data_IF_888649879963
#
_entry.id   IF_888649879963
#
_cell.length_a   1.000
_cell.length_b   1.000
_cell.length_c   1.000
_cell.angle_alpha   90.00
_cell.angle_beta   90.00
_cell.angle_gamma   90.00
#
_symmetry.space_group_name_H-M   'P 1'
#
loop_
_entity.id
_entity.type
_entity.pdbx_description
1 polymer ?
#
# COMPACT_ATOMS: atom_id res chain seq x y z
N UNK A 1 -32.92 26.87 37.40
CA UNK A 1 -33.95 26.14 36.87
C UNK A 1 -35.57 27.22 36.94
N UNK A 2 -36.11 27.18 35.53
CA UNK A 2 -37.28 27.17 35.34
C UNK A 2 -37.21 26.78 34.18
N UNK A 3 -38.09 25.80 33.73
CA UNK A 3 -38.57 24.70 33.62
C UNK A 3 -39.90 25.19 32.47
N UNK A 4 -39.82 24.51 31.33
CA UNK A 4 -41.00 24.60 30.58
C UNK A 4 -41.16 25.73 29.45
N UNK A 5 -40.72 25.32 28.27
CA UNK A 5 -41.63 26.16 26.96
C UNK A 5 -41.29 27.51 26.60
N UNK A 6 -40.57 27.81 25.40
CA UNK A 6 -40.92 28.68 24.34
C UNK A 6 -39.61 28.99 23.69
N UNK A 7 -39.49 28.03 22.63
CA UNK A 7 -39.08 28.46 21.42
C UNK A 7 -39.09 27.63 20.15
N UNK A 8 -40.56 26.85 19.73
CA UNK A 8 -40.47 26.16 18.53
C UNK A 8 -40.24 27.01 17.62
N UNK A 9 -39.11 26.95 16.45
CA UNK A 9 -39.17 27.03 15.27
C UNK A 9 -39.67 25.71 14.35
N UNK A 10 -40.94 25.92 14.09
CA UNK A 10 -41.68 24.72 12.75
C UNK A 10 -40.96 25.64 11.49
N UNK A 11 -39.75 25.51 11.13
CA UNK A 11 -39.86 25.82 9.41
C UNK A 11 -40.71 24.56 8.62
N UNK A 12 -41.75 24.57 8.18
CA UNK A 12 -42.63 23.52 7.46
C UNK A 12 -42.58 24.41 6.33
N UNK A 13 -42.39 23.65 5.31
CA UNK A 13 -42.04 23.70 3.44
C UNK A 13 -40.82 23.99 3.15
N UNK A 14 -40.05 22.68 2.42
CA UNK A 14 -41.05 21.72 1.20
C UNK A 14 -40.28 21.98 0.08
N UNK A 15 -39.92 20.40 -0.05
CA UNK A 15 -38.63 20.33 -1.04
C UNK A 15 -38.09 19.23 -1.07
N UNK A 16 -38.80 18.18 -1.50
CA UNK A 16 -38.16 16.99 -2.01
C UNK A 16 -37.62 15.96 -0.94
N UNK A 17 -37.96 14.78 -1.22
CA UNK A 17 -37.04 13.81 -0.20
C UNK A 17 -36.29 13.16 -1.82
N UNK A 18 -35.23 14.03 -1.70
CA UNK A 18 -34.20 13.41 -2.48
C UNK A 18 -34.22 12.00 -2.34
N UNK A 19 -34.21 11.11 -2.49
CA UNK A 19 -33.66 9.25 -2.04
C UNK A 19 -32.19 10.20 -3.02
N UNK A 20 -31.25 10.50 -2.00
CA UNK A 20 -29.89 10.19 -2.00
C UNK A 20 -29.79 8.77 -2.45
N UNK A 21 -29.08 8.37 -3.74
CA UNK A 21 -28.31 6.74 -3.80
C UNK A 21 -27.90 6.93 -2.68
N UNK A 22 -27.92 6.07 -1.80
CA UNK A 22 -26.64 5.55 -0.81
C UNK A 22 -26.36 4.41 -1.22
N UNK A 23 -24.85 5.43 -1.63
CA UNK A 23 -23.78 4.80 -3.06
C UNK A 23 -23.45 3.75 -1.16
N UNK A 24 -23.76 2.13 -1.81
CA UNK A 24 -23.88 1.53 -1.03
C UNK A 24 -22.16 0.74 -1.13
N UNK A 25 -21.66 1.28 0.17
CA UNK A 25 -20.23 0.97 -0.12
C UNK A 25 -20.08 -0.94 0.23
N UNK A 26 -20.07 -1.40 -1.09
CA UNK A 26 -19.74 -3.15 -1.08
C UNK A 26 -18.03 -3.07 -1.20
N UNK A 27 -18.10 -3.29 0.45
CA UNK A 27 -16.37 -4.20 -0.10
C UNK A 27 -16.20 -5.28 -0.29
N UNK A 28 -17.51 -6.18 -0.46
CA UNK A 28 -16.95 -7.39 -1.33
C UNK A 28 -16.43 -7.11 -2.79
N UNK A 29 -17.35 -6.33 -3.68
CA UNK A 29 -17.17 -5.89 -5.05
C UNK A 29 -15.41 -5.42 -4.75
N UNK A 30 -15.41 -4.32 -4.21
CA UNK A 30 -14.01 -3.86 -3.44
C UNK A 30 -13.09 -4.78 -3.66
N UNK A 31 -12.67 -5.42 -2.39
CA UNK A 31 -11.97 -6.18 -2.94
C UNK A 31 -12.09 -7.51 -3.96
N UNK A 32 -12.66 -7.91 -3.64
CA UNK A 32 -12.51 -8.66 -5.72
C UNK A 32 -12.09 -7.80 -6.68
N UNK A 33 -12.02 -6.74 -6.54
CA UNK A 33 -11.75 -5.61 -7.84
C UNK A 33 -10.21 -5.14 -7.62
N UNK A 34 -9.86 -5.55 -5.99
CA UNK A 34 -8.65 -5.08 -5.83
C UNK A 34 -6.94 -5.52 -6.84
N UNK A 35 -6.11 -4.67 -6.34
CA UNK A 35 -5.05 -4.41 -7.03
C UNK A 35 -3.82 -4.79 -6.19
N UNK A 36 -3.55 -5.91 -6.00
CA UNK A 36 -2.61 -6.49 -4.90
C UNK A 36 -1.12 -6.02 -5.10
N UNK A 37 -0.73 -5.52 -6.28
CA UNK A 37 1.02 -5.39 -6.60
C UNK A 37 0.41 -3.19 -6.50
N UNK A 38 -0.54 -3.14 -6.14
CA UNK A 38 -0.81 -1.30 -5.96
C UNK A 38 -0.92 -1.23 -4.30
N UNK A 39 -1.38 -2.45 -3.67
CA UNK A 39 -1.36 -2.23 -2.28
C UNK A 39 -0.14 -2.80 -1.86
N UNK A 40 1.05 -3.64 -2.64
CA UNK A 40 2.25 -3.71 -2.18
C UNK A 40 2.96 -2.09 -1.87
N UNK A 41 2.90 -1.61 -3.23
CA UNK A 41 3.28 -0.59 -3.26
C UNK A 41 3.02 1.04 -1.94
N UNK A 42 1.83 0.75 -1.87
CA UNK A 42 1.52 1.79 -0.92
C UNK A 42 1.75 1.19 0.56
N UNK A 43 1.79 -0.18 0.65
CA UNK A 43 2.40 -0.50 1.80
C UNK A 43 3.83 -0.02 2.04
N UNK A 44 4.56 -0.36 1.37
CA UNK A 44 6.09 -0.10 0.81
C UNK A 44 6.13 1.71 1.23
N UNK A 45 5.30 2.61 0.94
CA UNK A 45 5.43 3.57 1.17
C UNK A 45 4.63 4.17 2.55
N UNK A 46 3.97 3.87 3.02
CA UNK A 46 3.13 3.77 4.07
C UNK A 46 3.31 3.13 5.24
N UNK A 47 3.62 1.77 5.31
CA UNK A 47 4.09 1.22 6.79
C UNK A 47 5.32 0.42 6.89
N UNK A 48 6.26 0.08 5.98
CA UNK A 48 7.23 -0.34 6.28
C UNK A 48 8.42 0.21 7.20
N UNK A 49 8.35 1.41 7.64
CA UNK A 49 8.67 2.32 8.21
C UNK A 49 8.43 1.90 9.75
N UNK A 50 7.61 1.03 10.17
CA UNK A 50 7.36 0.48 11.45
C UNK A 50 6.71 -0.95 11.84
N UNK A 51 6.58 -1.40 10.16
CA UNK A 51 5.96 -2.76 10.46
C UNK A 51 7.05 -3.88 9.48
N UNK A 52 7.19 -5.19 9.93
CA UNK A 52 7.62 -5.98 8.78
C UNK A 52 6.25 -6.64 8.31
N UNK A 53 6.68 -7.33 7.37
CA UNK A 53 5.58 -8.21 6.47
C UNK A 53 6.14 -9.79 6.51
N UNK A 54 7.22 -9.66 5.76
CA UNK A 54 7.60 -11.36 5.50
C UNK A 54 7.39 -12.20 6.61
N UNK A 55 7.26 -13.50 7.08
CA UNK A 55 6.59 -14.45 8.04
C UNK A 55 8.12 -14.71 8.68
N UNK A 56 8.02 -14.46 10.01
CA UNK A 56 8.95 -14.61 10.95
C UNK A 56 9.98 -13.45 11.28
N UNK A 57 9.48 -12.43 10.59
CA UNK A 57 9.99 -11.09 11.07
C UNK A 57 10.06 -10.23 12.03
N UNK A 58 10.88 -9.45 12.66
CA UNK A 58 11.37 -8.86 13.21
C UNK A 58 9.74 -7.43 14.01
N UNK A 59 9.78 -7.77 15.08
CA UNK A 59 8.84 -6.67 15.65
C UNK A 59 9.82 -5.29 15.62
N UNK A 60 9.11 -3.97 15.39
CA UNK A 60 9.76 -2.88 15.46
C UNK A 60 8.87 -1.82 16.10
N UNK A 61 8.76 -0.32 15.46
CA UNK A 61 8.06 0.91 16.02
C UNK A 61 6.57 0.20 15.89
N UNK A 62 6.05 -1.05 14.80
CA UNK A 62 4.94 -1.53 15.12
C UNK A 62 5.07 -2.99 14.78
N UNK A 63 4.43 -4.37 14.93
CA UNK A 63 4.50 -5.35 15.52
C UNK A 63 4.35 -5.94 13.49
N UNK A 64 5.62 -7.19 13.45
CA UNK A 64 5.54 -7.86 12.06
C UNK A 64 3.54 -8.17 11.44
N UNK A 65 3.35 -8.12 10.85
CA UNK A 65 1.53 -8.14 10.14
C UNK A 65 1.88 -9.18 9.36
N UNK A 66 3.08 -10.60 9.25
CA UNK A 66 2.43 -11.40 8.25
C UNK A 66 1.19 -12.34 9.13
N UNK A 67 0.56 -12.69 8.66
CA UNK A 67 -0.94 -13.38 9.36
C UNK A 67 -1.81 -12.49 9.92
N UNK A 68 -1.83 -11.53 9.64
CA UNK A 68 -2.76 -10.41 10.38
C UNK A 68 -4.06 -10.31 9.88
N UNK A 69 -4.81 -10.72 8.43
CA UNK A 69 -6.04 -11.14 8.35
C UNK A 69 -6.47 -12.04 8.81
N UNK A 70 -7.81 -11.71 9.65
CA UNK A 70 -8.22 -12.85 10.49
C UNK A 70 -7.31 -13.60 11.61
N UNK A 71 -6.79 -13.06 12.16
CA UNK A 71 -5.99 -12.88 13.13
C UNK A 71 -6.45 -12.28 14.59
N UNK A 72 -6.17 -12.80 15.98
CA UNK A 72 -7.12 -11.77 17.04
C UNK A 72 -6.13 -10.68 16.73
N UNK A 73 -6.96 -9.07 17.01
CA UNK A 73 -6.29 -8.45 17.70
C UNK A 73 -5.37 -8.47 18.42
N UNK A 74 -4.40 -7.43 18.69
CA UNK A 74 -3.44 -7.40 20.07
C UNK A 74 -2.57 -8.92 20.65
N UNK A 75 -2.72 -9.25 19.48
CA UNK A 75 -1.72 -11.08 20.11
C UNK A 75 -0.56 -11.00 19.77
N UNK A 76 0.21 -10.50 18.52
CA UNK A 76 1.63 -10.67 17.89
C UNK A 76 2.44 -10.97 19.14
N UNK A 77 3.49 -12.01 18.92
CA UNK A 77 3.95 -12.20 20.24
C UNK A 77 5.45 -11.42 20.44
N UNK A 78 5.65 -10.78 21.64
CA UNK A 78 6.69 -10.07 21.98
C UNK A 78 6.80 -8.64 21.91
N UNK A 79 5.56 -8.16 21.15
CA UNK A 79 5.25 -6.51 20.69
C UNK A 79 4.22 -6.34 21.95
N UNK A 80 4.32 -4.83 22.47
CA UNK A 80 3.19 -4.37 23.44
C UNK A 80 2.54 -3.56 22.87
N UNK A 81 1.30 -3.34 23.11
CA UNK A 81 -0.15 -3.06 21.69
C UNK A 81 -0.53 -1.84 23.50
N UNK A 82 -0.95 -1.03 22.90
CA UNK A 82 -1.50 0.14 23.46
C UNK A 82 -3.06 -0.51 24.14
N UNK A 83 -3.15 -0.04 25.30
CA UNK A 83 -4.59 -0.07 26.43
C UNK A 83 -5.52 -0.01 25.48
N UNK A 84 -5.75 0.87 24.49
CA UNK A 84 -6.73 1.47 23.66
C UNK A 84 -7.21 0.66 22.36
N UNK A 85 -5.68 -0.23 21.85
CA UNK A 85 -6.64 -1.12 21.02
C UNK A 85 -6.46 -2.75 21.78
N UNK A 86 -6.26 -3.21 22.87
CA UNK A 86 -6.47 -4.56 23.42
C UNK A 86 -7.91 -4.19 23.92
N UNK A 87 -8.11 -2.95 24.04
CA UNK A 87 -10.11 -2.58 24.66
C UNK A 87 -10.73 -3.00 23.47
N UNK A 88 -10.26 -2.46 22.07
CA UNK A 88 -11.38 -3.17 20.92
C UNK A 88 -11.89 -4.60 21.10
N UNK A 89 -10.24 -5.32 21.20
CA UNK A 89 -10.64 -6.67 21.13
C UNK A 89 -11.05 -7.32 19.58
N UNK A 90 -11.40 -8.65 19.51
CA UNK A 90 -11.82 -9.34 18.52
C UNK A 90 -10.87 -9.54 17.43
N UNK A 91 -11.15 -9.88 16.38
CA UNK A 91 -10.55 -10.19 15.01
C UNK A 91 -10.31 -8.99 14.09
N UNK A 92 -8.96 -9.07 13.10
CA UNK A 92 -9.14 -8.18 12.02
C UNK A 92 -9.50 -8.84 10.93
N UNK A 93 -11.00 -8.52 10.91
CA UNK A 93 -12.04 -9.01 9.47
C UNK A 93 -11.34 -7.29 8.58
N UNK A 94 -11.87 -7.94 7.37
CA UNK A 94 -11.80 -6.64 6.49
C UNK A 94 -12.13 -5.34 6.58
N UNK A 95 -13.57 -5.78 7.15
CA UNK A 95 -14.50 -4.08 7.41
C UNK A 95 -13.79 -3.29 8.97
N UNK A 96 -13.12 -4.39 9.81
CA UNK A 96 -12.39 -3.81 10.90
C UNK A 96 -10.94 -3.57 10.47
N UNK A 97 -10.26 -3.72 9.53
CA UNK A 97 -8.85 -3.30 9.06
C UNK A 97 -9.52 -2.17 7.83
N UNK A 98 -10.91 -2.15 7.23
CA UNK A 98 -10.94 -0.77 6.62
C UNK A 98 -11.14 0.31 7.19
N UNK A 99 -11.86 0.54 8.33
CA UNK A 99 -11.76 1.18 9.49
C UNK A 99 -10.94 1.48 10.06
N UNK A 100 -10.26 0.82 10.54
CA UNK A 100 -8.72 0.76 11.24
C UNK A 100 -8.07 1.73 10.08
N UNK A 101 -7.77 1.49 9.12
CA UNK A 101 -6.94 2.01 7.99
C UNK A 101 -7.25 3.16 7.22
N UNK A 102 -8.92 3.78 7.62
CA UNK A 102 -9.28 4.61 7.27
C UNK A 102 -8.56 5.72 8.33
N UNK A 103 -8.98 5.91 9.48
CA UNK A 103 -8.61 6.32 10.65
C UNK A 103 -7.97 5.71 11.55
N UNK A 104 -7.19 5.40 12.12
CA UNK A 104 -6.85 4.62 13.54
C UNK A 104 -6.68 5.34 14.70
N UNK A 105 -6.91 6.31 14.99
CA UNK A 105 -7.15 7.67 15.90
C UNK A 105 -8.28 7.49 16.36
N UNK A 106 -9.65 7.46 15.35
CA UNK A 106 -10.96 7.31 15.86
C UNK A 106 -11.24 5.74 15.86
N UNK A 107 -11.13 5.25 15.39
CA UNK A 107 -10.96 3.24 15.63
C UNK A 107 -10.57 3.08 17.09
N UNK A 108 -9.81 3.18 17.60
CA UNK A 108 -8.88 2.67 18.67
C UNK A 108 -8.73 4.26 19.60
N UNK A 109 -9.42 5.10 20.23
CA UNK A 109 -8.72 6.71 20.45
C UNK A 109 -7.94 6.63 21.71
N UNK A 110 -6.30 6.83 21.46
CA UNK A 110 -5.44 6.64 22.20
C UNK A 110 -4.58 5.16 22.01
N UNK A 111 -4.38 4.82 20.66
CA UNK A 111 -3.50 4.15 20.08
C UNK A 111 -1.98 4.66 19.62
N UNK A 112 -0.91 3.80 19.71
CA UNK A 112 0.39 4.20 20.32
C UNK A 112 0.62 3.79 18.38
N UNK A 113 0.07 4.10 17.38
CA UNK A 113 0.15 4.08 16.09
C UNK A 113 -0.29 5.39 15.43
N UNK A 114 0.87 6.13 15.51
CA UNK A 114 0.88 7.39 14.62
C UNK A 114 0.84 7.38 13.56
N UNK A 115 -0.63 7.27 13.05
CA UNK A 115 -0.96 6.84 11.48
C UNK A 115 -1.68 7.69 11.51
N UNK A 116 -1.90 8.67 10.09
CA UNK A 116 -2.95 9.59 9.35
C UNK A 116 -4.40 9.05 9.45
N UNK A 117 -3.87 7.69 8.77
CA UNK A 117 -5.16 7.15 7.92
C UNK A 117 -4.75 7.35 6.51
N UNK A 118 -5.42 6.06 5.57
CA UNK A 118 -5.49 6.08 4.01
C UNK A 118 -6.90 6.71 3.88
N UNK A 119 -7.47 7.65 3.17
CA UNK A 119 -8.60 8.18 3.14
C UNK A 119 -9.08 7.72 1.94
N UNK A 120 -8.41 7.40 0.92
CA UNK A 120 -8.93 6.81 -0.45
C UNK A 120 -9.37 5.31 -0.41
N UNK A 121 -10.50 5.10 -0.56
CA UNK A 121 -11.02 3.57 -0.55
C UNK A 121 -9.88 2.94 -1.74
N UNK A 122 -9.81 3.41 -2.88
CA UNK A 122 -8.76 2.18 -3.76
C UNK A 122 -7.43 2.12 -3.09
N UNK A 123 -7.19 2.88 -2.31
CA UNK A 123 -5.55 2.69 -1.46
C UNK A 123 -5.61 1.54 -0.53
N UNK A 124 -7.07 1.89 0.23
CA UNK A 124 -6.84 1.19 1.56
C UNK A 124 -7.40 -0.46 0.50
N UNK A 125 -8.13 -0.61 0.26
CA UNK A 125 -8.66 -1.50 -0.11
C UNK A 125 -7.59 -2.46 -0.90
N UNK A 126 -6.79 -2.20 -1.57
CA UNK A 126 -5.40 -2.68 -2.30
C UNK A 126 -4.67 -3.14 -1.24
N UNK A 127 -4.24 -1.95 -0.61
CA UNK A 127 -3.18 -3.00 0.84
C UNK A 127 -4.48 -3.68 1.56
N UNK A 128 -5.41 -3.97 1.91
CA UNK A 128 -6.16 -4.96 2.99
C UNK A 128 -6.21 -6.26 1.60
N UNK A 129 -6.32 -6.12 0.32
CA UNK A 129 -6.02 -7.59 -0.63
C UNK A 129 -4.48 -7.68 -0.42
N UNK A 130 -3.74 -7.07 -0.39
CA UNK A 130 -2.26 -7.38 -0.37
C UNK A 130 -1.64 -7.87 1.20
N UNK A 131 -2.35 -7.23 2.39
CA UNK A 131 -2.03 -7.99 3.81
C UNK A 131 -3.01 -9.18 3.32
N UNK A 132 -4.17 -9.76 2.77
CA UNK A 132 -4.36 -10.59 2.67
C UNK A 132 -3.89 -11.95 2.13
N UNK A 133 -2.84 -11.65 0.91
CA UNK A 133 -2.09 -12.29 0.65
C UNK A 133 -0.93 -12.91 1.07
N UNK A 134 -0.47 -12.04 1.79
CA UNK A 134 0.27 -12.47 3.40
C UNK A 134 0.18 -12.53 4.88
N UNK A 135 -1.22 -13.32 4.36
CA UNK A 135 -1.72 -13.81 5.17
C UNK A 135 -2.36 -15.40 5.28
N UNK A 136 -1.30 -16.23 5.29
CA UNK A 136 -1.99 -17.51 5.08
C UNK A 136 -3.00 -18.50 5.51
N UNK A 137 -4.06 -17.62 6.65
CA UNK A 137 -5.01 -18.55 7.34
C UNK A 137 -5.88 -16.94 6.96
N UNK A 138 -6.15 -16.44 6.04
CA UNK A 138 -7.32 -15.23 5.52
C UNK A 138 -8.31 -15.65 5.42
N UNK A 139 -9.76 -15.35 5.91
CA UNK A 139 -10.97 -15.55 5.56
C UNK A 139 -11.02 -15.78 4.03
N UNK A 140 -12.24 -15.97 2.99
CA UNK A 140 -12.29 -15.81 1.62
C UNK A 140 -12.69 -14.15 2.16
N UNK A 141 -12.68 -13.46 0.68
CA UNK A 141 -12.95 -12.00 0.65
C UNK A 141 -14.57 -12.02 0.74
N UNK A 142 -15.66 -11.37 1.55
CA UNK A 142 -16.70 -11.18 1.30
C UNK A 142 -17.41 -11.36 0.41
N UNK A 143 -18.67 -11.92 -0.38
CA UNK A 143 -19.40 -11.83 -1.20
C UNK A 143 -19.60 -10.52 -1.66
N UNK A 144 -19.86 -10.17 -3.12
CA UNK A 144 -20.54 -8.77 -3.27
C UNK A 144 -21.88 -9.07 -2.65
N UNK A 145 -22.34 -7.38 -2.75
CA UNK A 145 -23.71 -7.23 -2.22
C UNK A 145 -24.84 -7.89 -3.77
N UNK A 146 -25.43 -8.39 -3.71
CA UNK A 146 -26.76 -8.48 -4.66
C UNK A 146 -26.55 -7.28 -5.52
N UNK A 147 -25.93 -7.34 -6.74
CA UNK A 147 -26.80 -6.11 -7.53
C UNK A 147 -28.08 -5.99 -7.20
N UNK A 148 -28.38 -4.67 -7.12
CA UNK A 148 -30.13 -4.25 -6.89
C UNK A 148 -30.28 -4.82 -8.20
N UNK A 149 -31.26 -5.78 -8.75
CA UNK A 149 -31.72 -6.09 -9.38
C UNK A 149 -32.68 -5.02 -9.70
N UNK A 150 -32.72 -4.53 -11.20
CA UNK A 150 -32.86 -2.89 -11.93
C UNK A 150 -33.96 -3.94 -12.07
N UNK A 151 -35.33 -2.94 -11.60
CA UNK A 151 -36.85 -3.98 -11.94
C UNK A 151 -37.14 -3.74 -13.10
N UNK A 152 -36.95 -4.48 -13.86
CA UNK A 152 -36.86 -4.81 -15.82
C UNK A 152 -38.63 -4.62 -16.19
N UNK A 153 -38.61 -3.35 -15.97
CA UNK A 153 -39.96 -3.20 -16.72
C UNK A 153 -39.80 -2.15 -17.56
N UNK A 154 -39.00 -2.14 -18.96
CA UNK A 154 -38.76 -1.68 -20.41
C UNK A 154 -38.15 -2.27 -21.36
N UNK A 155 -38.70 -3.16 -21.74
CA UNK A 155 -37.86 -3.52 -23.91
C UNK A 155 -39.30 -3.56 -24.72
N UNK A 156 -38.83 -3.24 -26.12
CA UNK A 156 -37.16 -2.54 -26.86
C UNK A 156 -37.67 -1.95 -27.31
N UNK A 157 -36.38 -1.20 -27.78
CA UNK A 157 -36.40 -0.45 -29.47
C UNK A 157 -34.80 -0.68 -29.89
N UNK A 158 -34.95 -1.72 -30.60
CA UNK A 158 -33.99 -2.10 -31.71
C UNK A 158 -33.84 -0.91 -32.72
N UNK A 159 -32.88 -0.77 -33.51
CA UNK A 159 -32.36 -0.25 -34.65
C UNK A 159 -31.29 0.50 -34.56
N UNK A 160 -30.05 0.20 -34.70
CA UNK A 160 -29.40 -0.61 -35.90
C UNK A 160 -28.49 0.47 -36.78
N UNK A 161 -26.95 -0.46 -36.36
CA UNK A 161 -25.16 -0.21 -37.46
C UNK A 161 -25.54 1.13 -38.21
N UNK A 162 -24.06 1.63 -38.01
CA UNK A 162 -22.96 0.99 -38.14
C UNK A 162 -21.96 2.30 -38.54
N UNK A 163 -20.35 1.88 -37.84
CA UNK A 163 -19.22 2.52 -37.45
C UNK A 163 -19.12 3.58 -38.80
N UNK A 164 -17.89 4.74 -39.26
CA UNK A 164 -16.84 3.94 -39.61
C UNK A 164 -15.61 4.74 -38.90
N UNK A 165 -14.41 3.61 -39.19
CA UNK A 165 -13.08 3.96 -38.75
C UNK A 165 -12.30 5.07 -39.53
N UNK A 166 -11.45 5.99 -38.71
CA UNK A 166 -10.21 5.71 -39.12
C UNK A 166 -9.35 7.33 -38.60
N UNK A 167 -8.27 6.94 -38.85
CA UNK A 167 -7.20 7.98 -38.02
C UNK A 167 -6.57 7.59 -36.53
N UNK A 168 -5.61 6.56 -36.97
CA UNK A 168 -4.05 6.10 -37.08
C UNK A 168 -3.27 8.22 -36.87
N UNK A 169 -3.34 8.66 -35.63
CA UNK A 169 -2.11 8.89 -35.76
C UNK A 169 -1.68 9.17 -34.26
N UNK A 170 -1.08 8.02 -33.58
CA UNK A 170 -1.31 8.25 -32.35
C UNK A 170 0.11 7.40 -31.70
N UNK A 171 0.45 6.08 -32.46
CA UNK A 171 1.21 5.13 -32.06
C UNK A 171 2.64 5.58 -32.68
N UNK A 172 3.33 6.45 -33.61
CA UNK A 172 4.12 6.19 -33.83
C UNK A 172 5.03 7.43 -33.26
N UNK A 173 4.94 7.85 -31.78
CA UNK A 173 4.83 8.95 -30.99
C UNK A 173 5.51 8.16 -29.58
N UNK A 174 4.92 7.07 -29.70
CA UNK A 174 5.61 6.44 -28.07
C UNK A 174 6.59 5.98 -28.75
N UNK A 175 6.95 5.20 -30.04
CA UNK A 175 7.97 4.02 -29.95
C UNK A 175 9.26 5.34 -30.23
N UNK A 176 9.50 6.31 -30.67
CA UNK A 176 10.11 7.23 -30.79
C UNK A 176 11.18 7.91 -29.19
N UNK A 177 9.60 7.92 -28.36
CA UNK A 177 9.79 7.64 -27.06
C UNK A 177 10.48 6.60 -26.08
N UNK A 178 10.02 5.75 -26.12
CA UNK A 178 10.77 4.58 -25.66
C UNK A 178 12.48 4.16 -25.95
N UNK A 179 12.47 4.57 -27.55
CA UNK A 179 13.93 3.64 -27.87
C UNK A 179 14.84 5.04 -27.56
N UNK A 180 14.16 6.83 -27.38
CA UNK A 180 15.24 7.58 -26.56
C UNK A 180 15.51 7.13 -25.15
N UNK A 181 14.87 6.45 -24.47
CA UNK A 181 14.59 6.43 -22.91
C UNK A 181 15.57 5.23 -22.70
N UNK A 182 15.65 4.38 -23.27
CA UNK A 182 16.50 2.70 -23.71
C UNK A 182 17.36 3.27 -23.94
N UNK A 183 18.11 4.58 -25.21
CA UNK A 183 19.33 4.79 -25.41
C UNK A 183 19.99 5.34 -24.27
N UNK A 184 19.35 6.74 -24.01
CA UNK A 184 19.62 7.12 -22.54
C UNK A 184 20.27 6.31 -21.13
N UNK A 185 19.16 5.64 -20.94
CA UNK A 185 19.63 4.24 -19.95
C UNK A 185 20.78 3.84 -19.56
N UNK A 186 21.28 3.12 -21.32
CA UNK A 186 22.35 2.49 -21.87
C UNK A 186 24.08 3.51 -21.15
N UNK A 187 23.46 4.56 -22.14
CA UNK A 187 24.60 5.91 -22.48
C UNK A 187 24.86 5.74 -20.55
N UNK A 188 23.94 5.72 -19.63
CA UNK A 188 23.76 6.64 -18.23
C UNK A 188 24.58 5.20 -17.59
N UNK A 189 24.28 3.71 -18.13
CA UNK A 189 24.75 2.74 -17.41
C UNK A 189 26.33 2.62 -18.17
N UNK A 190 26.88 2.85 -19.18
CA UNK A 190 27.91 2.80 -19.41
C UNK A 190 28.64 3.92 -18.53
N UNK A 191 28.38 5.08 -18.88
CA UNK A 191 29.69 6.19 -17.95
C UNK A 191 29.43 5.97 -16.61
N UNK A 192 27.96 5.55 -15.90
CA UNK A 192 28.55 4.68 -14.27
C UNK A 192 29.46 3.94 -14.27
N UNK A 193 29.31 2.71 -15.30
CA UNK A 193 30.53 1.78 -15.22
C UNK A 193 31.68 2.35 -14.97
N UNK A 194 32.17 3.05 -16.08
CA UNK A 194 33.42 3.83 -16.31
C UNK A 194 33.98 4.46 -15.74
N UNK A 195 33.23 5.65 -14.90
CA UNK A 195 33.46 6.12 -13.33
C UNK A 195 33.95 5.45 -12.35
N UNK A 196 32.99 4.32 -12.01
CA UNK A 196 32.83 3.33 -11.31
C UNK A 196 34.57 2.37 -11.10
N UNK A 197 34.87 2.09 -12.62
CA UNK A 197 35.96 1.62 -12.62
C UNK A 197 37.11 2.49 -12.98
N UNK A 198 36.95 3.72 -12.94
CA UNK A 198 38.61 4.53 -12.88
C UNK A 198 39.13 5.09 -11.24
N UNK A 199 37.67 4.96 -10.72
CA UNK A 199 37.78 4.86 -9.43
C UNK A 199 38.27 3.90 -8.15
N UNK A 200 38.05 2.96 -8.84
CA UNK A 200 38.60 1.47 -8.68
C UNK A 200 40.11 1.05 -8.92
N UNK A 201 40.48 1.84 -10.02
CA UNK A 201 41.94 1.69 -10.69
C UNK A 201 42.80 2.18 -10.21
N UNK A 202 42.21 3.73 -9.46
CA UNK A 202 42.65 4.56 -8.75
C UNK A 202 43.20 4.38 -7.30
N UNK A 203 42.13 3.67 -6.84
CA UNK A 203 42.28 2.65 -5.10
C UNK A 203 42.90 1.88 -5.44
N UNK A 204 43.19 0.62 -6.18
CA UNK A 204 44.30 -0.59 -6.72
C UNK A 204 45.70 0.20 -6.94
N UNK A 205 46.07 1.15 -7.32
CA UNK A 205 46.99 1.40 -7.79
C UNK A 205 47.64 2.06 -6.53
N UNK A 206 47.28 3.18 -5.93
CA UNK A 206 47.10 3.96 -4.35
C UNK A 206 47.37 2.57 -3.60
N UNK A 207 47.42 1.54 -3.64
CA UNK A 207 47.22 0.07 -2.71
C UNK A 207 48.82 -0.69 -2.92
N UNK A 208 49.26 -0.30 -4.30
CA UNK A 208 50.29 -1.58 -4.68
C UNK A 208 51.50 -0.39 -4.49
N UNK A 209 51.25 0.80 -4.20
CA UNK A 209 52.14 1.98 -4.00
C UNK A 209 52.86 2.01 -2.61
N UNK A 210 51.72 1.46 -1.89
CA UNK A 210 51.61 1.25 -0.30
C UNK A 210 52.72 0.29 0.26
N UNK A 211 52.80 -1.11 -0.79
CA UNK A 211 52.95 -2.32 -0.53
C UNK A 211 54.59 -2.25 -0.67
N UNK A 212 55.20 -1.63 -1.52
CA UNK A 212 56.72 -2.04 -1.91
C UNK A 212 57.48 -1.33 -0.97
N UNK A 213 57.24 -0.40 0.25
CA UNK A 213 57.99 0.14 1.18
C UNK A 213 57.89 -0.22 2.91
N UNK A 214 57.63 -1.66 2.87
CA UNK A 214 57.88 -2.67 3.77
C UNK A 214 58.13 -4.04 3.34
N UNK A 215 59.51 -4.28 2.82
CA UNK A 215 60.10 -5.10 2.84
C UNK A 215 61.33 -5.23 4.04
N UNK A 216 61.34 -5.92 5.28
CA UNK A 216 62.45 -6.32 6.46
C UNK A 216 63.39 -6.85 5.72
N UNK A 217 64.72 -6.24 5.91
CA UNK A 217 65.82 -6.76 5.71
C UNK A 217 66.15 -8.12 6.34
N UNK A 218 66.61 -8.98 5.52
CA UNK A 218 66.76 -10.69 6.56
C UNK A 218 68.47 -10.18 7.16
N UNK A 219 68.33 -10.95 8.38
CA UNK A 219 69.82 -10.74 9.15
C UNK A 219 70.05 -11.84 9.17
N UNK A 220 71.02 -12.43 8.96
CA UNK A 220 72.07 -13.52 8.84
C UNK A 220 72.40 -13.77 9.69
N UNK A 221 72.10 -14.69 10.76
CA UNK A 221 73.28 -14.92 12.21
C UNK A 221 72.95 -16.04 11.84
N UNK A 222 74.13 -17.22 11.82
CA UNK A 222 75.29 -18.13 11.84
C UNK A 222 75.37 -18.81 13.52
N UNK A 223 75.56 -20.00 13.43
CA UNK A 223 76.02 -21.12 14.04
C UNK A 223 74.98 -21.17 15.50
N UNK A 224 75.06 -22.27 16.32
CA UNK A 224 76.31 -23.30 16.48
C UNK A 224 75.78 -24.52 17.60
#
# INVERSE_FOLDING_TARGET
>A
MCENFAYCVEVAGGGAAAVEEEEVFDLGALLAAADVSRGERTFKGQCTTCHTIDDGGANGTGPNLHGVVGADKHVHPGFNYSAALTEVGGSWTYEDLNHWLENPGAFARGTSMSFAGLRKDPDRINVIAYLASQSPNAPPFPDPLPAAEEDDAAAPAEDGAEAPAEGEEAAARVEDAVEAVEDAADATQETVTEVVTEEADTAMDTAEEAFDEEAPTPTEEEGE
#
